data_IF_332861382748
#
_entry.id   IF_332861382748
#
_cell.length_a   1.000
_cell.length_b   1.000
_cell.length_c   1.000
_cell.angle_alpha   90.00
_cell.angle_beta   90.00
_cell.angle_gamma   90.00
#
_symmetry.space_group_name_H-M   'P 1'
#
loop_
_entity.id
_entity.type
_entity.pdbx_description
1 polymer ?
#
# COMPACT_ATOMS: atom_id res chain seq x y z
N UNK A 1 21.33 46.96 -27.42
CA UNK A 1 20.01 46.09 -27.78
C UNK A 1 20.82 44.82 -27.39
N UNK A 2 22.09 44.93 -28.56
CA UNK A 2 22.39 43.30 -29.33
C UNK A 2 23.01 42.60 -27.71
N UNK A 3 23.48 43.36 -26.86
CA UNK A 3 24.11 42.82 -25.46
C UNK A 3 23.15 41.83 -24.40
N UNK A 4 21.53 42.29 -24.73
CA UNK A 4 20.56 41.71 -23.76
C UNK A 4 20.25 40.27 -24.73
N UNK A 5 20.07 40.61 -25.94
CA UNK A 5 19.74 38.99 -26.93
C UNK A 5 20.67 38.48 -26.84
N UNK A 6 21.93 38.71 -26.50
CA UNK A 6 23.14 37.74 -26.33
C UNK A 6 23.15 37.01 -24.73
N UNK A 7 22.90 37.67 -23.88
CA UNK A 7 22.48 37.21 -22.24
C UNK A 7 21.42 36.66 -22.54
N UNK A 8 20.54 36.62 -22.87
CA UNK A 8 19.44 35.96 -23.29
C UNK A 8 19.76 34.21 -23.86
N UNK A 9 20.48 34.65 -24.80
CA UNK A 9 20.21 33.49 -26.02
C UNK A 9 21.84 32.70 -24.80
N UNK A 10 22.46 32.92 -24.22
CA UNK A 10 23.18 32.16 -23.69
C UNK A 10 22.29 31.48 -22.08
N UNK A 11 21.84 32.32 -21.94
CA UNK A 11 20.59 31.65 -20.44
C UNK A 11 19.92 30.23 -20.85
N UNK A 12 19.25 30.97 -22.44
CA UNK A 12 18.25 29.71 -23.00
C UNK A 12 19.47 28.44 -23.23
N UNK A 13 20.65 28.33 -23.74
CA UNK A 13 21.50 27.55 -24.48
C UNK A 13 21.59 27.15 -22.74
N UNK A 14 22.24 27.52 -22.08
CA UNK A 14 22.23 26.91 -20.36
C UNK A 14 21.11 25.92 -20.10
N UNK A 15 19.34 26.91 -19.82
CA UNK A 15 18.77 25.87 -19.61
C UNK A 15 18.70 24.33 -20.52
N UNK A 16 18.74 24.51 -21.86
CA UNK A 16 18.70 23.51 -22.52
C UNK A 16 19.35 22.41 -22.40
N UNK A 17 20.82 22.75 -21.91
CA UNK A 17 21.87 21.86 -21.42
C UNK A 17 21.82 21.21 -20.66
N UNK A 18 20.76 22.26 -19.11
CA UNK A 18 20.64 21.73 -18.24
C UNK A 18 19.63 20.52 -18.11
N UNK A 19 18.67 20.93 -18.66
CA UNK A 19 16.88 20.28 -18.49
C UNK A 19 17.64 18.83 -19.91
N UNK A 20 17.86 19.18 -20.81
CA UNK A 20 18.57 17.89 -21.71
C UNK A 20 19.26 17.05 -20.33
N UNK A 21 19.99 17.56 -19.83
CA UNK A 21 20.75 16.93 -18.93
C UNK A 21 20.31 15.81 -17.76
N UNK A 22 19.45 16.60 -17.64
CA UNK A 22 18.53 16.03 -16.58
C UNK A 22 17.96 14.86 -16.92
N UNK A 23 16.96 15.59 -18.55
CA UNK A 23 16.20 14.40 -18.88
C UNK A 23 16.99 12.87 -19.19
N UNK A 24 18.14 13.25 -19.45
CA UNK A 24 19.37 12.32 -19.83
C UNK A 24 19.71 11.42 -18.95
N UNK A 25 20.16 11.88 -17.55
CA UNK A 25 20.41 11.38 -16.56
C UNK A 25 19.18 10.45 -15.99
N UNK A 26 18.19 11.03 -16.00
CA UNK A 26 16.44 10.66 -15.41
C UNK A 26 16.04 9.58 -16.52
N UNK A 27 16.67 9.22 -17.38
CA UNK A 27 16.03 8.68 -18.93
C UNK A 27 15.88 7.12 -18.24
N UNK A 28 16.74 6.39 -17.35
CA UNK A 28 16.48 5.29 -16.28
C UNK A 28 15.33 5.37 -15.63
N UNK A 29 14.72 5.99 -15.16
CA UNK A 29 13.53 6.43 -14.23
C UNK A 29 12.83 6.70 -14.85
N UNK A 30 12.52 7.18 -15.62
CA UNK A 30 11.50 7.59 -16.62
C UNK A 30 11.03 5.92 -17.31
N UNK A 31 11.62 5.41 -17.70
CA UNK A 31 11.54 3.92 -18.60
C UNK A 31 11.22 2.67 -17.09
N UNK A 32 11.99 2.98 -16.55
CA UNK A 32 11.46 2.32 -14.85
C UNK A 32 10.17 2.73 -14.24
N UNK A 33 9.58 4.09 -14.41
CA UNK A 33 8.55 4.29 -13.92
C UNK A 33 7.61 4.18 -14.67
N UNK A 34 7.63 4.03 -16.24
CA UNK A 34 6.93 3.89 -17.26
C UNK A 34 6.64 2.45 -16.99
N UNK A 35 7.51 1.64 -16.84
CA UNK A 35 7.12 0.15 -16.76
C UNK A 35 6.04 0.05 -15.50
N UNK A 36 6.79 0.33 -14.81
CA UNK A 36 6.02 -0.15 -13.03
C UNK A 36 4.74 0.52 -13.37
N UNK A 37 4.16 1.76 -14.03
CA UNK A 37 2.94 2.08 -14.25
C UNK A 37 1.65 1.54 -14.98
N UNK A 38 3.02 0.31 -16.38
CA UNK A 38 2.30 -0.51 -16.98
C UNK A 38 2.02 -1.50 -16.35
N UNK A 39 2.75 -2.23 -15.76
CA UNK A 39 3.01 -3.18 -14.56
C UNK A 39 2.22 -3.21 -14.11
N UNK A 40 1.74 -1.59 -12.88
CA UNK A 40 0.48 -2.11 -12.37
C UNK A 40 -0.94 -1.97 -13.05
N UNK A 41 -0.75 -1.22 -14.66
CA UNK A 41 -1.83 -1.51 -15.50
C UNK A 41 -2.48 -2.99 -16.29
N UNK A 42 -1.01 -3.64 -16.16
CA UNK A 42 -1.43 -4.26 -16.25
C UNK A 42 -1.40 -5.58 -15.57
N UNK A 43 -1.16 -5.24 -14.21
CA UNK A 43 -1.40 -6.20 -12.75
C UNK A 43 -2.96 -5.84 -12.25
N UNK A 44 -3.91 -4.78 -12.93
CA UNK A 44 -4.98 -4.44 -12.60
C UNK A 44 -5.74 -5.33 -13.90
N UNK A 45 -5.43 -5.86 -15.34
CA UNK A 45 -5.98 -6.46 -15.82
C UNK A 45 -5.53 -7.66 -15.95
N UNK A 46 -4.90 -8.35 -15.01
CA UNK A 46 -3.97 -9.44 -14.49
C UNK A 46 -5.57 -9.91 -13.55
N UNK A 47 -5.72 -8.97 -12.28
CA UNK A 47 -6.83 -9.53 -12.01
C UNK A 47 -8.20 -8.88 -12.26
N UNK A 48 -8.13 -8.41 -13.72
CA UNK A 48 -9.98 -8.80 -14.23
C UNK A 48 -10.00 -10.22 -15.07
N UNK A 49 -8.29 -10.65 -15.36
CA UNK A 49 -8.24 -12.51 -15.79
C UNK A 49 -8.30 -13.29 -14.90
N UNK A 50 -8.08 -13.01 -13.64
CA UNK A 50 -8.60 -13.66 -12.24
C UNK A 50 -9.81 -13.36 -12.04
N UNK A 51 -9.97 -12.32 -12.37
CA UNK A 51 -12.24 -12.33 -12.44
C UNK A 51 -12.27 -13.00 -13.23
N UNK A 52 -11.96 -13.71 -14.62
CA UNK A 52 -12.57 -14.80 -15.53
C UNK A 52 -11.79 -16.13 -14.92
N UNK A 53 -11.20 -16.57 -14.07
CA UNK A 53 -11.45 -17.43 -13.16
C UNK A 53 -12.16 -17.86 -11.94
N UNK A 54 -13.11 -16.85 -11.94
CA UNK A 54 -14.20 -16.64 -10.85
C UNK A 54 -14.78 -17.24 -11.35
N UNK A 55 -14.94 -18.21 -12.45
CA UNK A 55 -16.53 -19.26 -12.01
C UNK A 55 -16.46 -20.04 -11.09
N UNK A 56 -14.98 -20.28 -10.22
CA UNK A 56 -15.24 -21.05 -8.73
C UNK A 56 -15.32 -19.66 -7.22
N UNK A 57 -15.43 -18.32 -7.46
CA UNK A 57 -16.11 -17.25 -6.66
C UNK A 57 -17.32 -17.17 -7.15
N UNK A 58 -17.74 -17.59 -8.12
CA UNK A 58 -19.60 -17.39 -8.21
C UNK A 58 -20.43 -17.83 -6.99
N UNK A 59 -19.64 -19.34 -6.75
CA UNK A 59 -20.19 -20.34 -5.61
C UNK A 59 -20.62 -19.46 -4.48
N UNK A 60 -19.40 -18.50 -4.20
CA UNK A 60 -19.39 -17.55 -2.49
C UNK A 60 -19.96 -16.13 -2.92
N UNK A 61 -20.52 -16.23 -3.76
CA UNK A 61 -20.96 -14.67 -4.43
C UNK A 61 -22.50 -14.95 -4.42
N UNK A 62 -23.18 -15.84 -4.71
CA UNK A 62 -24.62 -16.15 -4.57
C UNK A 62 -25.50 -15.64 -3.40
N UNK A 63 -24.35 -15.78 -2.07
CA UNK A 63 -25.10 -15.15 -0.98
C UNK A 63 -24.38 -14.16 -0.71
N UNK A 64 -23.88 -12.95 -1.67
CA UNK A 64 -23.28 -11.70 -1.35
C UNK A 64 -24.43 -10.51 -1.75
N UNK A 65 -25.31 -10.62 -0.94
CA UNK A 65 -26.21 -9.51 -0.76
C UNK A 65 -24.60 -8.25 -0.81
N UNK A 66 -24.50 -7.68 -2.15
CA UNK A 66 -23.85 -6.58 -2.24
C UNK A 66 -23.82 -5.69 -1.48
N UNK A 67 -23.23 -5.25 -0.42
CA UNK A 67 -23.33 -3.88 0.59
C UNK A 67 -22.92 -3.03 -0.58
N UNK A 68 -23.79 -2.34 -0.80
CA UNK A 68 -23.53 -0.93 -1.89
C UNK A 68 -23.13 -0.30 -1.21
N UNK A 69 -21.49 -0.52 -1.65
CA UNK A 69 -20.37 0.16 -0.99
C UNK A 69 -20.13 1.82 -1.38
N UNK A 70 -20.56 2.16 -0.02
CA UNK A 70 -20.98 3.78 0.56
C UNK A 70 -19.36 4.34 0.79
N UNK A 71 -18.99 5.29 0.22
CA UNK A 71 -17.71 5.52 0.92
C UNK A 71 -18.01 5.69 2.08
N UNK A 72 -18.81 5.55 2.76
CA UNK A 72 -18.84 5.99 4.59
C UNK A 72 -18.80 4.71 4.94
N UNK A 73 -19.35 3.46 4.62
CA UNK A 73 -18.74 2.05 4.89
C UNK A 73 -17.36 1.56 4.70
N UNK A 74 -16.93 2.09 3.69
CA UNK A 74 -15.46 1.38 3.71
C UNK A 74 -14.43 2.04 4.44
N UNK A 75 -14.53 3.60 4.67
CA UNK A 75 -14.02 4.11 6.20
C UNK A 75 -14.23 3.91 7.30
N UNK A 76 -15.31 3.66 7.22
CA UNK A 76 -16.00 2.70 9.04
C UNK A 76 -15.06 1.25 8.94
N UNK A 77 -15.33 0.49 8.02
CA UNK A 77 -14.54 -0.83 8.01
C UNK A 77 -12.55 -0.43 7.95
N UNK A 78 -12.28 0.64 7.52
CA UNK A 78 -10.95 0.93 7.53
C UNK A 78 -10.65 1.26 9.26
N UNK A 79 -10.84 2.10 9.42
CA UNK A 79 -10.90 3.02 10.73
C UNK A 79 -11.21 1.76 12.32
N UNK A 80 -12.01 0.74 11.61
CA UNK A 80 -12.68 -0.74 12.72
C UNK A 80 -10.92 -1.23 12.90
N UNK A 81 -10.81 -1.45 10.91
CA UNK A 81 -9.65 -2.60 11.21
C UNK A 81 -8.42 -2.05 12.06
N UNK A 82 -8.40 -0.67 12.06
CA UNK A 82 -6.68 -0.07 11.98
C UNK A 82 -6.49 0.45 13.59
N UNK A 83 -7.82 1.05 13.92
CA UNK A 83 -7.82 1.89 15.73
C UNK A 83 -9.23 1.17 16.14
N UNK A 84 -8.76 -0.06 17.45
CA UNK A 84 -9.12 -0.58 18.35
C UNK A 84 -9.78 0.53 19.28
N UNK A 85 -10.99 0.77 18.99
CA UNK A 85 -11.47 2.38 19.42
C UNK A 85 -12.93 2.36 19.66
N UNK A 86 -13.47 2.07 21.06
CA UNK A 86 -14.80 2.26 21.74
C UNK A 86 -15.68 3.05 20.76
N UNK A 87 -15.45 4.42 20.78
CA UNK A 87 -15.73 5.54 20.62
C UNK A 87 -17.22 5.86 19.22
N UNK A 88 -18.51 6.20 19.71
CA UNK A 88 -19.75 6.27 19.31
C UNK A 88 -19.28 6.76 17.98
N UNK A 89 -18.74 7.41 17.35
CA UNK A 89 -18.64 8.04 16.37
C UNK A 89 -17.22 8.20 15.53
N UNK A 90 -16.45 7.17 15.19
CA UNK A 90 -15.49 7.09 14.62
C UNK A 90 -15.05 7.83 13.44
N UNK A 91 -16.28 8.05 12.68
CA UNK A 91 -15.97 9.06 11.25
C UNK A 91 -16.45 10.35 11.41
N UNK A 92 -16.89 10.59 11.72
CA UNK A 92 -16.75 12.27 12.57
C UNK A 92 -15.71 12.61 13.04
N UNK A 93 -15.02 12.33 14.02
CA UNK A 93 -13.74 12.26 14.38
C UNK A 93 -12.36 12.71 13.65
N UNK A 94 -12.53 11.51 12.78
CA UNK A 94 -11.51 11.25 11.84
C UNK A 94 -11.80 12.62 10.70
N UNK A 95 -13.11 13.14 10.45
CA UNK A 95 -13.29 13.95 9.53
C UNK A 95 -12.51 15.49 10.46
N UNK A 96 -12.46 15.44 11.61
CA UNK A 96 -12.30 16.75 12.26
C UNK A 96 -11.26 16.85 12.53
N UNK A 97 -10.73 15.62 12.77
CA UNK A 97 -9.05 15.65 12.78
C UNK A 97 -8.02 15.66 11.74
N UNK A 98 -9.02 15.65 10.23
CA UNK A 98 -8.31 15.51 8.96
C UNK A 98 -8.81 17.48 8.53
N UNK A 99 -9.76 17.87 9.20
CA UNK A 99 -9.85 19.37 8.73
C UNK A 99 -9.22 20.46 9.87
N UNK A 100 -9.10 19.78 11.19
CA UNK A 100 -8.20 20.20 12.05
C UNK A 100 -6.73 20.80 11.38
N UNK A 101 -6.08 19.34 10.92
CA UNK A 101 -4.83 19.21 10.43
C UNK A 101 -4.82 20.31 8.79
N UNK A 102 -5.23 20.05 8.01
CA UNK A 102 -5.79 21.06 7.25
C UNK A 102 -5.51 22.56 7.45
N UNK A 103 -6.73 22.94 8.42
CA UNK A 103 -6.56 24.11 8.89
C UNK A 103 -5.42 24.91 9.55
N UNK A 104 -4.66 23.93 10.25
CA UNK A 104 -3.75 24.66 11.04
C UNK A 104 -2.40 24.45 9.96
N UNK A 105 -2.34 23.64 8.87
CA UNK A 105 -1.21 24.00 7.95
C UNK A 105 -1.63 24.99 7.15
N UNK A 106 -3.06 25.39 7.09
CA UNK A 106 -3.67 26.53 6.41
C UNK A 106 -2.90 28.32 6.98
N UNK A 107 -3.36 28.13 8.05
CA UNK A 107 -3.20 28.91 8.73
C UNK A 107 -2.21 29.56 9.16
N UNK A 108 -1.35 28.60 9.30
CA UNK A 108 0.75 28.77 9.24
C UNK A 108 0.93 29.19 8.04
N UNK A 109 0.81 28.88 6.91
CA UNK A 109 1.06 28.94 5.80
C UNK A 109 0.73 30.46 5.35
N UNK A 110 -0.39 30.61 5.40
CA UNK A 110 -0.77 31.98 5.48
C UNK A 110 -0.39 33.86 6.81
N UNK A 111 0.28 32.98 7.85
CA UNK A 111 0.87 33.75 8.66
C UNK A 111 1.99 34.16 8.41
N UNK A 112 2.61 33.37 7.02
CA UNK A 112 4.36 33.14 6.89
C UNK A 112 4.62 33.93 5.42
N UNK A 113 3.28 33.72 4.84
CA UNK A 113 3.19 34.03 3.11
C UNK A 113 2.67 35.54 2.76
N UNK A 114 1.00 35.81 4.17
CA UNK A 114 0.67 37.04 3.71
C UNK A 114 -0.42 36.72 2.26
N UNK A 115 -0.35 35.41 1.95
CA UNK A 115 -1.31 35.55 0.84
C UNK A 115 -2.05 34.39 0.81
N UNK A 116 -3.74 34.63 0.11
CA UNK A 116 -4.54 33.63 0.84
C UNK A 116 -4.64 32.03 -0.43
N UNK A 117 -3.94 32.37 -1.32
CA UNK A 117 -4.04 31.10 -2.90
C UNK A 117 -2.94 30.54 -2.30
N UNK A 118 -1.70 31.30 -2.01
CA UNK A 118 -0.37 30.34 -1.98
C UNK A 118 -0.48 28.82 -0.90
N UNK A 119 -1.27 28.76 0.35
CA UNK A 119 -1.66 28.30 1.26
C UNK A 119 -2.79 26.43 0.87
N UNK A 120 -2.92 27.23 -0.64
CA UNK A 120 -4.47 26.10 -0.53
C UNK A 120 -3.60 24.53 -1.01
N UNK A 121 -3.07 24.64 -1.83
CA UNK A 121 -2.12 23.55 -1.93
C UNK A 121 -1.52 22.45 -1.21
N UNK A 122 -0.64 23.10 -0.33
CA UNK A 122 -0.53 22.22 0.75
C UNK A 122 -1.77 22.20 1.95
N UNK A 123 -2.69 22.72 2.13
CA UNK A 123 -3.27 22.57 3.50
C UNK A 123 -4.64 21.75 2.45
N UNK A 124 -4.87 21.75 1.43
CA UNK A 124 -5.46 20.03 0.26
C UNK A 124 -4.57 18.93 0.03
N UNK A 125 -3.44 18.81 0.38
CA UNK A 125 -2.49 17.48 0.30
C UNK A 125 -2.34 17.11 2.17
N UNK A 126 -2.98 17.93 2.89
CA UNK A 126 -2.63 17.63 4.36
C UNK A 126 -4.22 17.26 4.52
N UNK A 127 -5.28 17.88 4.18
CA UNK A 127 -6.52 17.20 4.32
C UNK A 127 -6.42 15.58 3.81
N UNK A 128 -5.51 15.09 2.65
CA UNK A 128 -5.41 13.70 2.48
C UNK A 128 -4.23 12.72 3.21
N UNK A 129 -3.62 13.50 4.00
CA UNK A 129 -2.51 13.13 4.76
C UNK A 129 -3.03 12.30 5.90
N UNK A 130 -4.30 11.98 6.64
CA UNK A 130 -4.80 10.92 7.40
C UNK A 130 -5.21 9.69 6.71
N UNK A 131 -6.07 10.25 5.54
CA UNK A 131 -6.77 8.74 4.77
C UNK A 131 -4.94 8.15 4.38
N UNK A 132 -4.47 9.11 3.50
CA UNK A 132 -2.69 7.91 3.54
C UNK A 132 -2.50 7.79 4.32
N UNK A 133 -2.05 8.07 5.38
CA UNK A 133 -1.77 7.24 7.00
C UNK A 133 -2.77 5.43 7.07
N UNK A 134 -4.02 5.57 7.22
CA UNK A 134 -4.69 5.02 7.60
C UNK A 134 -4.78 3.46 6.25
N UNK A 135 -4.84 3.93 5.33
CA UNK A 135 -4.44 3.02 3.79
C UNK A 135 -3.58 2.52 4.10
N UNK A 136 -2.27 3.30 4.43
CA UNK A 136 -0.92 2.46 4.70
C UNK A 136 -0.73 1.58 6.14
N UNK A 137 -1.38 1.74 7.34
CA UNK A 137 -1.50 0.77 8.50
C UNK A 137 -2.41 -0.53 7.66
N UNK A 138 -3.72 -0.57 7.11
CA UNK A 138 -4.18 -1.47 6.44
C UNK A 138 -3.44 -2.69 5.37
N UNK A 139 -2.50 -2.23 4.41
CA UNK A 139 -1.77 -2.39 4.20
C UNK A 139 -0.40 -3.09 4.38
N UNK A 140 -0.52 -2.58 5.48
CA UNK A 140 1.19 -3.02 6.50
C UNK A 140 0.27 -4.50 7.11
N UNK A 141 -0.72 -4.01 7.58
CA UNK A 141 -0.90 -5.43 8.36
C UNK A 141 -1.47 -6.34 7.46
N UNK A 142 -1.97 -6.31 6.17
CA UNK A 142 -2.42 -7.33 5.36
C UNK A 142 -0.67 -7.73 4.50
N UNK A 143 0.38 -7.09 4.31
CA UNK A 143 1.54 -7.36 4.26
C UNK A 143 1.98 -8.50 5.37
N UNK A 144 1.77 -8.16 6.45
CA UNK A 144 2.47 -8.95 7.84
C UNK A 144 1.61 -10.48 7.44
N UNK A 145 -0.06 -10.14 7.74
CA UNK A 145 -0.40 -11.51 7.65
C UNK A 145 -0.10 -12.01 6.52
N UNK A 146 0.35 -11.90 5.13
CA UNK A 146 0.69 -12.50 3.94
C UNK A 146 1.92 -13.60 3.80
N UNK A 147 2.57 -12.54 4.63
CA UNK A 147 3.98 -13.52 5.05
C UNK A 147 3.67 -14.38 6.47
N UNK A 148 2.83 -13.93 7.69
CA UNK A 148 2.63 -15.03 8.43
C UNK A 148 1.46 -16.33 7.71
N UNK A 149 0.72 -16.12 6.88
CA UNK A 149 0.03 -17.20 6.55
C UNK A 149 0.70 -18.41 5.75
N UNK A 150 1.83 -18.23 5.34
CA UNK A 150 2.45 -18.75 4.59
C UNK A 150 3.10 -20.20 5.07
N UNK A 151 3.78 -19.86 6.52
CA UNK A 151 4.10 -20.79 7.07
C UNK A 151 2.47 -21.79 7.57
N UNK A 152 1.33 -21.33 8.02
CA UNK A 152 -0.16 -21.66 8.45
C UNK A 152 -0.45 -22.90 7.21
N UNK A 153 -0.18 -22.54 6.04
CA UNK A 153 -0.87 -23.09 4.82
C UNK A 153 -0.31 -24.22 4.77
N UNK A 154 1.51 -24.20 4.56
CA UNK A 154 2.38 -25.44 4.49
C UNK A 154 2.24 -25.92 5.20
N UNK A 155 2.31 -25.83 6.71
CA UNK A 155 1.62 -26.73 7.45
C UNK A 155 -0.03 -27.44 7.96
N UNK A 156 -0.66 -26.90 7.00
CA UNK A 156 -1.89 -27.20 6.82
C UNK A 156 -1.88 -28.11 5.94
N UNK A 157 -1.27 -28.40 4.90
CA UNK A 157 -1.06 -29.19 3.75
C UNK A 157 -0.51 -30.64 4.47
N UNK A 158 0.58 -30.55 5.24
CA UNK A 158 1.31 -31.55 5.99
C UNK A 158 0.33 -32.40 7.08
N UNK A 159 -0.42 -31.39 7.56
CA UNK A 159 -1.69 -32.10 8.57
C UNK A 159 -2.79 -32.97 8.10
N UNK A 160 -3.34 -32.10 6.89
CA UNK A 160 -4.43 -32.49 5.77
C UNK A 160 -3.84 -33.98 5.32
N UNK A 161 -2.92 -34.41 4.74
CA UNK A 161 -2.52 -35.75 4.47
C UNK A 161 -1.88 -36.70 5.75
N UNK A 162 -1.86 -36.25 7.00
CA UNK A 162 -1.56 -36.83 8.13
C UNK A 162 -2.87 -37.06 9.18
N UNK A 163 -3.63 -36.41 8.59
CA UNK A 163 -5.24 -36.81 9.13
C UNK A 163 -6.12 -37.65 8.22
N UNK A 164 -5.55 -38.24 7.43
CA UNK A 164 -6.36 -39.00 6.25
C UNK A 164 -7.38 -37.90 5.68
N UNK A 165 -7.17 -37.06 5.09
CA UNK A 165 -7.47 -35.99 4.37
C UNK A 165 -8.94 -35.55 4.89
N UNK A 166 -8.79 -35.47 6.46
CA UNK A 166 -9.94 -34.77 7.12
C UNK A 166 -9.21 -33.51 7.31
N UNK A 167 -10.05 -32.66 6.64
CA UNK A 167 -9.74 -30.86 7.05
C UNK A 167 -10.48 -30.91 8.69
N UNK A 168 -11.41 -31.36 9.27
CA UNK A 168 -11.33 -30.37 10.24
C UNK A 168 -10.47 -31.24 11.20
N UNK A 169 -9.87 -32.09 11.30
CA UNK A 169 -8.99 -32.43 12.00
C UNK A 169 -7.61 -31.85 11.71
N UNK A 170 -7.13 -31.77 10.61
CA UNK A 170 -5.93 -31.44 9.97
C UNK A 170 -6.30 -29.39 10.36
N UNK A 171 -7.25 -29.21 10.51
CA UNK A 171 -6.98 -27.81 11.33
C UNK A 171 -7.01 -27.55 12.36
N UNK A 172 -7.65 -28.78 13.19
CA UNK A 172 -6.82 -28.68 14.50
C UNK A 172 -5.89 -28.68 14.77
N UNK A 173 -4.85 -29.54 14.83
CA UNK A 173 -3.57 -29.75 14.30
C UNK A 173 -2.54 -28.98 13.72
N UNK A 174 -3.04 -28.02 12.96
CA UNK A 174 -3.00 -26.51 12.32
C UNK A 174 -2.67 -25.87 13.40
N UNK A 175 -4.10 -25.58 14.58
CA UNK A 175 -3.46 -24.48 14.84
C UNK A 175 -3.39 -24.84 16.38
N UNK A 176 -2.78 -25.99 16.61
CA UNK A 176 -2.28 -26.39 18.13
C UNK A 176 -0.63 -26.37 17.61
N UNK A 177 0.15 -26.46 16.01
CA UNK A 177 1.06 -26.37 16.03
C UNK A 177 2.18 -24.84 15.73
N UNK A 178 1.05 -23.67 15.52
CA UNK A 178 1.30 -22.60 15.14
C UNK A 178 1.88 -22.01 15.98
N UNK A 179 2.82 -21.51 15.99
CA UNK A 179 3.21 -20.25 17.11
C UNK A 179 1.87 -19.12 17.27
N UNK A 180 1.95 -18.34 18.30
CA UNK A 180 1.58 -17.25 18.54
C UNK A 180 1.39 -16.29 18.00
N UNK A 181 0.41 -16.24 16.61
CA UNK A 181 0.14 -15.72 15.56
C UNK A 181 -1.04 -15.00 15.36
N UNK A 182 -1.20 -14.06 14.86
CA UNK A 182 -2.41 -13.07 14.38
C UNK A 182 -3.39 -14.40 13.42
N UNK A 183 -2.97 -15.35 12.50
CA UNK A 183 -3.29 -15.91 11.93
C UNK A 183 -4.11 -17.51 12.59
N UNK A 184 -3.17 -17.78 13.72
CA UNK A 184 -3.37 -18.47 15.00
C UNK A 184 -4.46 -18.48 15.48
N UNK A 185 -4.76 -17.30 15.36
CA UNK A 185 -6.18 -16.40 15.91
C UNK A 185 -7.54 -16.40 15.39
N UNK A 186 -6.91 -16.09 14.03
CA UNK A 186 -8.02 -16.60 12.59
C UNK A 186 -8.21 -17.54 12.67
N UNK A 187 -7.32 -18.65 12.73
CA UNK A 187 -7.58 -19.98 12.18
C UNK A 187 -8.46 -20.47 13.84
N UNK A 188 -7.74 -20.55 14.43
CA UNK A 188 -8.66 -20.96 15.56
C UNK A 188 -10.45 -20.89 15.74
N UNK A 189 -10.07 -18.68 15.48
CA UNK A 189 -11.98 -19.01 15.49
C UNK A 189 -12.86 -19.34 14.02
N UNK A 190 -11.86 -19.45 12.93
CA UNK A 190 -12.72 -20.20 12.09
C UNK A 190 -12.82 -21.81 12.63
N UNK A 191 -12.31 -22.58 13.53
CA UNK A 191 -12.07 -23.69 13.76
C UNK A 191 -13.38 -23.88 14.45
N UNK A 192 -13.51 -22.75 15.37
CA UNK A 192 -14.40 -23.24 16.76
C UNK A 192 -16.08 -22.94 15.69
N UNK A 193 -16.18 -21.53 15.00
CA UNK A 193 -16.83 -21.55 14.07
C UNK A 193 -17.64 -22.41 13.64
N UNK A 194 -16.59 -23.30 12.61
CA UNK A 194 -16.99 -24.46 11.90
C UNK A 194 -17.46 -25.50 13.05
N UNK A 195 -16.39 -25.94 13.10
CA UNK A 195 -17.20 -27.32 14.71
C UNK A 195 -18.89 -26.70 15.54
N UNK A 196 -18.94 -25.61 15.49
CA UNK A 196 -20.25 -25.61 15.65
C UNK A 196 -21.73 -24.73 15.13
N UNK A 197 -21.10 -25.28 13.28
CA UNK A 197 -22.04 -24.73 12.70
C UNK A 197 -23.19 -25.54 12.46
N UNK A 198 -24.65 -25.44 12.12
CA UNK A 198 -25.60 -25.92 11.86
C UNK A 198 -25.33 -26.40 10.52
N UNK A 199 -25.22 -25.19 9.87
CA UNK A 199 -25.67 -25.57 7.90
C UNK A 199 -24.46 -24.76 7.56
N UNK A 200 -24.57 -24.68 6.12
CA UNK A 200 -23.53 -24.28 4.55
C UNK A 200 -23.38 -22.66 4.75
N UNK A 201 -24.49 -21.93 4.99
CA UNK A 201 -24.91 -20.67 5.37
C UNK A 201 -23.92 -20.12 6.43
N UNK A 202 -23.58 -20.93 7.93
CA UNK A 202 -22.74 -20.24 8.64
C UNK A 202 -21.18 -20.88 8.57
N UNK A 203 -21.02 -21.93 7.81
CA UNK A 203 -19.78 -21.60 7.57
C UNK A 203 -19.48 -21.12 6.12
N UNK A 204 -20.04 -20.42 5.49
CA UNK A 204 -19.73 -19.84 4.78
C UNK A 204 -19.76 -18.21 5.44
N UNK A 205 -20.56 -17.91 6.04
CA UNK A 205 -20.03 -16.86 7.35
C UNK A 205 -18.45 -16.61 8.18
N UNK A 206 -18.24 -17.99 8.57
CA UNK A 206 -16.89 -18.27 9.26
C UNK A 206 -15.97 -17.89 8.69
N UNK A 207 -16.07 -18.45 7.07
CA UNK A 207 -14.92 -18.24 6.58
C UNK A 207 -15.13 -16.98 5.69
N UNK A 208 -15.73 -15.90 5.96
CA UNK A 208 -16.30 -14.62 5.36
C UNK A 208 -15.24 -13.96 6.45
N UNK A 209 -15.91 -14.08 7.84
CA UNK A 209 -15.10 -13.83 8.82
C UNK A 209 -13.76 -13.80 9.06
N UNK A 210 -13.23 -15.34 8.30
CA UNK A 210 -11.91 -15.40 8.31
C UNK A 210 -11.11 -14.40 7.29
N UNK A 211 -11.53 -14.49 5.90
CA UNK A 211 -11.01 -13.61 5.05
C UNK A 211 -11.26 -11.82 5.57
N UNK A 212 -12.07 -11.52 5.99
CA UNK A 212 -11.77 -10.06 6.80
C UNK A 212 -10.80 -9.81 7.46
N UNK A 213 -10.65 -10.84 8.47
CA UNK A 213 -9.75 -10.82 9.39
C UNK A 213 -8.07 -10.64 8.93
N UNK A 214 -7.75 -11.75 7.96
CA UNK A 214 -6.61 -12.14 7.16
C UNK A 214 -6.13 -10.95 6.08
N UNK A 215 -7.27 -10.59 5.35
CA UNK A 215 -7.24 -9.63 4.33
C UNK A 215 -6.12 -9.93 3.05
N UNK A 216 -6.00 -11.36 2.92
CA UNK A 216 -4.84 -12.10 1.95
C UNK A 216 -5.89 -12.40 1.29
N UNK A 217 -5.11 -12.72 -0.27
CA UNK A 217 -5.49 -13.30 -1.63
C UNK A 217 -5.61 -14.75 -1.13
N UNK A 218 -4.35 -15.01 -0.41
CA UNK A 218 -4.45 -16.59 0.00
C UNK A 218 -4.98 -16.90 1.10
N UNK A 219 -5.70 -16.28 1.90
CA UNK A 219 -6.68 -16.46 2.53
C UNK A 219 -7.76 -16.65 1.92
N UNK A 220 -8.68 -16.30 1.28
CA UNK A 220 -9.64 -16.06 0.10
C UNK A 220 -9.59 -17.53 -0.04
N UNK A 221 -8.51 -17.70 -1.09
CA UNK A 221 -8.39 -19.17 -2.02
C UNK A 221 -8.11 -19.98 -0.66
N UNK A 222 -7.19 -20.17 0.45
CA UNK A 222 -7.89 -21.02 1.46
C UNK A 222 -8.95 -21.38 1.37
N UNK A 223 -9.99 -20.19 2.12
CA UNK A 223 -11.03 -20.13 2.39
C UNK A 223 -12.15 -21.38 1.50
N UNK A 224 -12.13 -20.97 0.48
CA UNK A 224 -12.58 -22.10 -0.62
C UNK A 224 -12.21 -23.50 -0.81
N UNK A 225 -10.67 -23.65 -0.20
CA UNK A 225 -10.59 -25.23 -0.24
C UNK A 225 -10.85 -25.56 0.88
N UNK A 226 -10.37 -24.91 2.00
CA UNK A 226 -11.18 -25.21 3.81
C UNK A 226 -12.71 -25.66 3.26
N UNK A 227 -13.84 -24.94 2.38
CA UNK A 227 -14.98 -25.35 2.53
C UNK A 227 -15.63 -26.52 1.31
N UNK A 228 -14.26 -26.80 0.39
CA UNK A 228 -14.36 -27.49 -0.45
C UNK A 228 -14.12 -29.47 0.68
N UNK A 229 -13.27 -29.41 1.12
CA UNK A 229 -13.09 -29.76 1.70
C UNK A 229 -13.49 -30.65 3.14
N UNK A 230 -14.13 -29.74 3.17
CA UNK A 230 -14.71 -29.27 4.87
C UNK A 230 -16.38 -29.63 5.11
N UNK A 231 -16.97 -28.74 4.09
CA UNK A 231 -18.59 -28.89 3.67
C UNK A 231 -18.83 -29.50 2.82
N UNK A 232 -18.32 -29.54 1.22
CA UNK A 232 -18.38 -30.33 0.32
C UNK A 232 -17.85 -32.08 0.26
N UNK A 233 -16.96 -32.09 1.09
CA UNK A 233 -15.83 -33.77 1.60
C UNK A 233 -15.04 -33.83 -0.02
N UNK A 234 -15.15 -33.06 -0.87
CA UNK A 234 -13.88 -32.93 -1.56
C UNK A 234 -12.70 -33.19 -1.35
N UNK A 235 -12.13 -34.23 -2.04
CA UNK A 235 -10.67 -34.31 -1.64
C UNK A 235 -9.56 -33.47 -2.08
N UNK A 236 -8.97 -31.79 -1.29
CA UNK A 236 -8.35 -30.86 -1.81
C UNK A 236 -6.73 -31.06 -1.87
N UNK A 237 -6.02 -32.33 -1.68
CA UNK A 237 -4.90 -32.13 -1.37
C UNK A 237 -4.07 -31.53 -2.13
N UNK A 238 -4.34 -31.76 -3.77
CA UNK A 238 -3.61 -31.13 -4.66
C UNK A 238 -3.64 -29.67 -5.10
N UNK A 239 -4.78 -28.96 -4.43
CA UNK A 239 -4.71 -27.98 -4.25
C UNK A 239 -4.61 -27.42 -3.57
N UNK A 240 -4.62 -27.77 -2.26
CA UNK A 240 -3.65 -27.12 -0.88
C UNK A 240 -1.97 -26.97 -1.13
N UNK A 241 -1.81 -28.20 -1.91
CA UNK A 241 -0.30 -28.36 -2.73
C UNK A 241 -0.14 -26.78 -3.54
N UNK A 242 -0.73 -26.96 -4.70
CA UNK A 242 -0.49 -25.86 -5.51
C UNK A 242 -0.33 -24.84 -5.21
N UNK A 243 -1.44 -24.50 -3.76
CA UNK A 243 -1.45 -23.43 -3.18
C UNK A 243 -0.41 -22.88 -2.49
N UNK A 244 0.36 -24.20 -1.75
CA UNK A 244 1.46 -23.83 -1.16
C UNK A 244 2.90 -23.49 -1.93
N UNK A 245 2.71 -23.80 -3.13
CA UNK A 245 3.62 -23.76 -3.74
C UNK A 245 3.65 -22.74 -4.93
N UNK A 246 2.74 -21.86 -5.21
CA UNK A 246 1.92 -20.83 -5.69
C UNK A 246 2.86 -19.95 -4.80
N UNK A 247 2.05 -20.04 -3.51
CA UNK A 247 3.21 -19.08 -2.40
C UNK A 247 4.19 -18.87 -2.71
N UNK A 248 5.06 -20.11 -2.13
CA UNK A 248 6.43 -19.99 -2.16
C UNK A 248 7.22 -19.04 -3.81
N UNK A 249 6.93 -19.75 -4.85
CA UNK A 249 7.22 -19.16 -5.88
C UNK A 249 6.69 -17.55 -6.12
N UNK A 250 5.88 -17.03 -5.92
CA UNK A 250 5.63 -15.63 -5.67
C UNK A 250 7.36 -14.69 -4.76
N UNK A 251 7.02 -15.60 -3.35
CA UNK A 251 8.00 -14.99 -2.55
C UNK A 251 9.29 -15.17 -2.96
N UNK A 252 9.68 -16.48 -3.89
CA UNK A 252 10.85 -16.45 -4.85
C UNK A 252 11.36 -15.09 -5.55
N UNK A 253 9.90 -14.86 -6.16
CA UNK A 253 10.14 -13.89 -7.36
C UNK A 253 10.11 -12.89 -6.37
N UNK A 254 9.56 -12.18 -5.92
CA UNK A 254 9.59 -10.94 -4.55
C UNK A 254 11.13 -10.89 -3.96
N UNK A 255 11.70 -11.53 -3.80
CA UNK A 255 12.86 -11.82 -3.08
C UNK A 255 14.23 -11.23 -4.16
N UNK A 256 13.86 -11.90 -5.37
CA UNK A 256 15.15 -11.62 -6.89
C UNK A 256 14.59 -9.82 -7.04
N UNK A 257 13.00 -9.61 -7.21
CA UNK A 257 12.58 -8.50 -6.91
C UNK A 257 13.05 -7.54 -6.06
N UNK A 258 13.07 -7.53 -4.66
CA UNK A 258 13.83 -6.72 -3.82
C UNK A 258 15.33 -6.15 -4.26
N UNK A 259 16.38 -7.03 -4.97
CA UNK A 259 17.48 -6.49 -5.37
C UNK A 259 17.63 -5.16 -6.05
N UNK A 260 16.66 -5.20 -7.13
CA UNK A 260 15.92 -4.20 -7.66
C UNK A 260 15.58 -2.66 -7.23
N UNK A 261 15.23 -3.07 -6.22
CA UNK A 261 14.00 -1.93 -5.13
C UNK A 261 15.18 -0.85 -4.61
N UNK A 262 16.51 -1.17 -4.42
CA UNK A 262 16.88 -0.22 -3.90
C UNK A 262 17.40 1.22 -4.64
N UNK A 263 17.34 1.13 -5.83
CA UNK A 263 17.60 2.12 -7.05
C UNK A 263 16.04 3.24 -6.49
N UNK A 264 14.98 2.38 -6.26
CA UNK A 264 13.52 3.15 -6.25
C UNK A 264 13.26 3.82 -4.76
N UNK A 265 14.43 3.06 -3.51
CA UNK A 265 14.77 4.12 -2.42
C UNK A 265 15.32 5.36 -2.63
N UNK A 266 16.35 4.85 -3.32
CA UNK A 266 17.77 6.37 -3.71
C UNK A 266 17.01 6.95 -4.61
N UNK A 267 16.19 6.76 -5.64
CA UNK A 267 15.27 8.04 -6.25
C UNK A 267 14.26 8.64 -4.86
N UNK A 268 13.72 8.19 -3.81
CA UNK A 268 12.68 8.95 -3.12
C UNK A 268 13.72 9.66 -1.90
N UNK A 269 15.20 9.41 -1.68
CA UNK A 269 15.81 10.19 -1.21
C UNK A 269 16.41 11.61 -2.03
N UNK A 270 16.75 11.60 -3.11
CA UNK A 270 16.90 12.83 -4.10
C UNK A 270 17.09 13.46 -4.11
N UNK A 271 15.25 14.30 -3.83
CA UNK A 271 15.24 15.13 -3.20
C UNK A 271 16.04 15.86 -1.81
N UNK A 272 15.81 15.03 -1.26
CA UNK A 272 16.69 15.33 0.11
C UNK A 272 18.10 16.01 0.22
N UNK A 273 19.07 15.03 -0.71
CA UNK A 273 20.18 15.08 -1.17
C UNK A 273 20.23 16.68 -1.95
N UNK A 274 19.71 16.24 -3.43
CA UNK A 274 19.68 17.17 -4.44
C UNK A 274 19.85 18.68 -3.90
N UNK A 275 18.23 18.81 -3.13
CA UNK A 275 18.06 20.08 -2.52
C UNK A 275 19.48 21.00 -2.22
N UNK A 276 20.35 20.53 -1.42
CA UNK A 276 21.02 21.18 -0.10
C UNK A 276 22.26 21.10 -1.32
N UNK A 277 22.41 20.37 -1.86
CA UNK A 277 23.83 20.36 -3.00
C UNK A 277 23.54 21.06 -4.12
N UNK A 278 22.33 21.22 -4.84
CA UNK A 278 21.65 22.47 -5.91
C UNK A 278 22.14 23.94 -4.76
N UNK A 279 21.51 23.90 -3.70
CA UNK A 279 21.54 25.81 -3.38
C UNK A 279 23.30 25.80 -2.57
N UNK A 280 24.37 24.38 -2.35
CA UNK A 280 25.60 24.93 -2.29
C UNK A 280 26.22 25.00 -3.78
N UNK A 281 25.60 24.63 -4.64
CA UNK A 281 25.93 24.91 -5.72
C UNK A 281 25.76 26.34 -6.68
N UNK A 282 24.37 26.80 -6.32
CA UNK A 282 24.07 28.14 -6.72
C UNK A 282 25.16 29.34 -6.28
N UNK A 283 25.08 29.05 -4.38
CA UNK A 283 26.04 29.76 -3.51
C UNK A 283 27.32 29.95 -4.12
N UNK A 284 27.79 28.89 -4.51
CA UNK A 284 29.39 29.01 -5.08
C UNK A 284 29.42 29.09 -6.25
N UNK A 285 29.19 29.23 -7.30
CA UNK A 285 29.04 28.95 -8.92
C UNK A 285 28.45 30.83 -9.51
N UNK A 286 27.36 30.82 -8.96
CA UNK A 286 26.42 31.52 -9.59
C UNK A 286 26.46 33.25 -8.65
N UNK A 287 25.60 32.67 -7.18
CA UNK A 287 25.41 34.44 -6.32
C UNK A 287 25.76 33.60 -4.83
N UNK A 288 26.67 34.29 -4.23
CA UNK A 288 27.15 34.74 -2.95
C UNK A 288 25.48 34.70 -2.50
N UNK A 289 24.65 35.57 -2.76
CA UNK A 289 23.46 35.64 -1.59
C UNK A 289 22.00 34.50 -2.00
N UNK A 290 22.51 33.17 -2.79
CA UNK A 290 21.74 32.06 -2.76
C UNK A 290 20.67 31.91 -1.74
N UNK A 291 21.43 31.99 -0.20
CA UNK A 291 20.69 31.73 0.98
C UNK A 291 19.98 32.66 0.98
N UNK A 292 20.11 33.86 0.94
CA UNK A 292 19.52 35.16 1.51
C UNK A 292 18.45 35.07 0.07
N UNK A 293 18.19 34.80 -0.79
CA UNK A 293 17.01 35.13 -1.76
C UNK A 293 16.15 33.51 -1.73
N UNK A 294 16.55 32.45 -1.24
CA UNK A 294 15.72 31.23 -0.81
C UNK A 294 14.98 31.61 0.76
N UNK A 295 15.52 32.15 1.24
CA UNK A 295 15.09 32.68 3.34
C UNK A 295 14.58 33.82 3.17
N UNK A 296 15.33 34.82 2.43
CA UNK A 296 15.05 35.96 2.90
C UNK A 296 13.74 36.88 1.41
N UNK A 297 13.63 36.24 0.72
CA UNK A 297 12.28 36.74 0.29
C UNK A 297 10.81 35.61 -0.18
N UNK A 298 10.22 35.79 0.33
CA UNK A 298 8.30 35.25 0.52
C UNK A 298 8.59 34.30 -0.47
N UNK A 299 8.79 34.09 -1.71
CA UNK A 299 8.79 33.09 -3.07
C UNK A 299 9.52 32.47 -2.66
N UNK A 300 10.85 32.43 -2.01
CA UNK A 300 11.81 31.39 -2.17
C UNK A 300 11.45 30.41 -1.04
N UNK A 301 10.97 31.25 0.24
CA UNK A 301 10.55 30.73 1.26
C UNK A 301 9.49 29.52 0.75
N UNK A 302 7.91 30.22 0.39
CA UNK A 302 7.20 29.27 -0.13
C UNK A 302 7.58 28.03 -1.14
N UNK A 303 8.47 28.41 -2.20
CA UNK A 303 9.10 27.18 -2.57
C UNK A 303 9.87 26.00 -1.84
N UNK A 304 10.97 26.80 -0.56
CA UNK A 304 11.44 25.48 0.04
C UNK A 304 10.60 25.07 0.82
N UNK A 305 9.23 25.78 1.58
CA UNK A 305 8.55 24.62 2.07
C UNK A 305 8.02 23.40 1.10
N UNK A 306 7.61 24.19 -0.23
CA UNK A 306 6.25 23.18 -1.59
C UNK A 306 8.00 21.79 -1.43
N UNK A 307 9.12 21.99 -1.94
CA UNK A 307 9.65 21.07 -2.25
C UNK A 307 10.19 20.44 -1.14
N UNK A 308 10.50 21.23 0.22
CA UNK A 308 10.10 19.64 1.41
C UNK A 308 9.03 19.48 1.48
N UNK A 309 7.68 19.60 1.44
CA UNK A 309 6.62 19.19 1.53
C UNK A 309 6.25 17.64 0.68
N UNK A 310 6.71 17.93 -0.47
CA UNK A 310 6.67 17.18 -2.03
C UNK A 310 8.02 16.12 -1.65
N UNK A 311 9.01 16.59 -1.21
CA UNK A 311 9.99 15.66 -0.61
C UNK A 311 9.63 14.66 0.30
N UNK A 312 8.93 14.94 1.54
CA UNK A 312 8.59 14.55 2.64
C UNK A 312 7.10 13.41 2.21
N UNK A 313 6.51 13.24 1.31
CA UNK A 313 5.74 12.89 0.61
C UNK A 313 6.15 12.13 -0.53
N UNK A 314 7.34 12.10 -1.58
CA UNK A 314 7.49 11.04 -2.31
C UNK A 314 8.22 10.16 -1.14
N UNK A 315 9.39 10.59 -0.19
CA UNK A 315 9.85 9.81 1.16
C UNK A 315 9.16 8.37 1.79
N UNK A 316 7.37 9.20 2.23
CA UNK A 316 6.71 8.33 2.55
C UNK A 316 6.05 7.39 1.77
N UNK A 317 5.51 7.90 0.19
CA UNK A 317 5.39 6.92 -0.97
C UNK A 317 5.93 5.37 -0.59
N UNK A 318 7.73 5.99 -0.53
CA UNK A 318 8.76 5.19 -1.43
C UNK A 318 8.89 4.04 0.42
N UNK A 319 8.43 4.59 1.48
CA UNK A 319 8.59 3.19 2.70
C UNK A 319 7.97 2.68 1.97
N UNK A 320 6.18 3.28 2.57
CA UNK A 320 4.93 2.50 1.86
C UNK A 320 5.60 1.42 0.91
N UNK A 321 5.82 1.46 -0.55
CA UNK A 321 5.90 0.70 -1.07
C UNK A 321 7.48 -0.20 -1.31
N UNK A 322 8.23 -0.08 0.17
CA UNK A 322 9.38 -0.65 -0.26
C UNK A 322 9.12 -2.56 0.69
N UNK A 323 8.42 -2.85 0.99
CA UNK A 323 7.52 -3.72 1.73
C UNK A 323 6.37 -4.33 0.54
N UNK A 324 6.71 -4.93 -0.54
CA UNK A 324 5.59 -5.20 -1.45
C UNK A 324 4.93 -6.58 -0.50
N UNK A 325 3.42 -6.56 -0.32
CA UNK A 325 2.38 -7.29 -0.31
C UNK A 325 2.91 -9.03 -1.02
N UNK A 326 3.01 -10.14 -0.68
CA UNK A 326 3.45 -10.99 -0.79
C UNK A 326 2.23 -12.34 -1.84
N UNK A 327 0.81 -11.13 -2.16
CA UNK A 327 -0.19 -11.72 -2.84
C UNK A 327 -0.45 -10.62 -3.67
N UNK A 328 -0.38 -10.91 -5.42
CA UNK A 328 -0.48 -10.28 -6.58
C UNK A 328 -2.11 -9.54 -6.41
#
# INVERSE_FOLDING_TARGET
MAFRILDALIRLLLYVAIFGGAVYLFRGVWISAWERTRIAWTGVAQRRRLQTASLYNQRFSTGQVRPRISLTQHILDVLEATLDYKTPDPLRAFLYFSLAVAAVVYIGFYLVTANYLLPVVPATLSFFLPYAVLRVQKYRLSIKNSYDITPAISLLVTKYRAEHLNMAHALAATVDELPPSAIRRALSRLLVRLSRHVGERDALEALRSFNNQTGTVWATQLSSLIYDGFVEGIDVDTSLVELAEDITHVQAELKRQRLDRTDTLMVAVTPFVAFPVGLWYLYAGVTHNAFKYQFGTTQGLALFILTALIACFSLAVAIIFFRPKQDI
#
